data_IF_697621482750
#
_entry.id   IF_697621482750
#
_cell.length_a   1.000
_cell.length_b   1.000
_cell.length_c   1.000
_cell.angle_alpha   90.00
_cell.angle_beta   90.00
_cell.angle_gamma   90.00
#
_symmetry.space_group_name_H-M   'P 1'
#
loop_
_entity.id
_entity.type
_entity.pdbx_description
1 polymer ?
#
# COMPACT_ATOMS: atom_id res chain seq x y z
N UNK A 1 -9.87 -6.06 -12.08
CA UNK A 1 -8.72 -5.61 -13.36
C UNK A 1 -8.83 -5.15 -14.30
N UNK A 2 -9.79 -5.21 -14.73
CA UNK A 2 -10.23 -3.94 -16.19
C UNK A 2 -9.78 -2.78 -16.36
N UNK A 3 -10.07 -2.22 -15.10
CA UNK A 3 -9.71 -0.72 -15.20
C UNK A 3 -8.35 -0.23 -14.72
N UNK A 4 -7.75 -1.04 -14.03
CA UNK A 4 -5.95 -1.39 -13.98
C UNK A 4 -5.11 -1.41 -15.26
N UNK A 5 -6.01 -2.36 -16.18
CA UNK A 5 -5.06 -2.40 -17.71
C UNK A 5 -6.01 -1.98 -18.61
N UNK A 6 -6.71 -1.01 -18.23
CA UNK A 6 -7.09 0.18 -19.02
C UNK A 6 -6.71 1.57 -18.24
N UNK A 7 -6.02 1.79 -17.08
CA UNK A 7 -5.24 3.13 -16.93
C UNK A 7 -3.75 3.54 -17.36
N UNK A 8 -3.49 4.30 -17.00
CA UNK A 8 -1.63 4.30 -17.41
C UNK A 8 -0.97 4.26 -16.03
N UNK A 9 -1.58 4.24 -14.87
CA UNK A 9 -0.59 4.05 -13.78
C UNK A 9 -1.51 3.10 -12.84
N UNK A 10 -1.45 2.50 -11.69
CA UNK A 10 -2.27 1.66 -10.72
C UNK A 10 -1.69 2.44 -9.87
N UNK A 11 -2.50 3.52 -8.66
CA UNK A 11 -1.99 3.68 -7.49
C UNK A 11 -2.87 2.22 -6.15
N UNK A 12 -2.47 1.19 -5.63
CA UNK A 12 -3.00 0.18 -4.82
C UNK A 12 -2.67 0.71 -3.42
N UNK A 13 -3.82 0.64 -2.80
CA UNK A 13 -3.81 0.98 -1.50
C UNK A 13 -4.00 -0.23 -0.62
N UNK A 14 -2.98 -0.77 0.53
CA UNK A 14 -2.83 -1.89 0.70
C UNK A 14 -2.75 -1.39 2.46
N UNK A 15 -2.85 -2.36 3.05
CA UNK A 15 -2.62 -2.30 4.22
C UNK A 15 -3.44 -3.17 5.90
N UNK A 16 -3.62 -2.75 6.55
CA UNK A 16 -4.21 -2.99 8.20
C UNK A 16 -5.93 -2.29 8.17
N UNK A 17 -6.52 -2.96 8.70
CA UNK A 17 -7.80 -2.66 9.42
C UNK A 17 -7.82 -2.55 10.63
N UNK A 18 -8.63 -1.32 11.13
CA UNK A 18 -8.94 -0.78 12.55
C UNK A 18 -9.16 -2.10 13.60
N UNK A 19 -9.62 -3.24 13.01
CA UNK A 19 -9.55 -4.42 13.42
C UNK A 19 -8.18 -5.22 14.00
N UNK A 20 -7.29 -4.97 12.95
CA UNK A 20 -6.03 -5.57 13.10
C UNK A 20 -5.39 -4.80 13.74
N UNK A 21 -5.18 -4.04 14.16
CA UNK A 21 -4.52 -3.16 15.00
C UNK A 21 -5.15 -1.96 16.18
N UNK A 22 -5.86 -2.44 16.67
CA UNK A 22 -6.77 -2.20 18.03
C UNK A 22 -5.82 -1.85 19.32
N UNK A 23 -6.45 -1.16 19.99
CA UNK A 23 -6.22 -1.18 21.33
C UNK A 23 -6.39 -2.41 21.93
N UNK A 24 -5.63 -2.60 23.02
CA UNK A 24 -6.33 -3.94 24.17
C UNK A 24 -5.82 -5.32 24.16
N UNK A 25 -5.08 -5.55 22.19
CA UNK A 25 -4.63 -6.71 21.93
C UNK A 25 -3.00 -6.45 21.23
N UNK A 26 -2.58 -7.25 20.82
CA UNK A 26 -1.13 -7.62 19.96
C UNK A 26 -1.52 -8.49 18.84
N UNK A 27 -1.27 -8.15 17.41
CA UNK A 27 -0.90 -9.14 16.33
C UNK A 27 0.10 -10.32 16.63
N UNK A 28 -0.76 -11.30 15.93
CA UNK A 28 0.58 -12.53 16.27
C UNK A 28 0.61 -12.78 15.23
N UNK A 29 0.56 -11.77 13.81
CA UNK A 29 1.32 -11.85 12.70
C UNK A 29 1.70 -10.74 12.16
N UNK A 30 2.92 -10.14 11.44
CA UNK A 30 3.17 -8.91 10.61
C UNK A 30 2.69 -9.36 8.63
N UNK A 31 1.56 -10.25 8.57
CA UNK A 31 1.06 -10.42 7.14
C UNK A 31 0.10 -8.93 6.75
N UNK A 32 0.28 -8.94 5.87
CA UNK A 32 -1.09 -8.16 4.87
C UNK A 32 -2.14 -9.60 4.61
N UNK A 33 -3.42 -8.84 4.93
CA UNK A 33 -4.50 -9.59 4.20
C UNK A 33 -4.55 -10.51 3.22
N UNK A 34 -4.92 -11.50 3.05
CA UNK A 34 -3.98 -12.61 1.90
C UNK A 34 -5.03 -12.70 0.75
N UNK A 35 -6.21 -11.57 1.05
CA UNK A 35 -6.76 -11.00 -0.15
C UNK A 35 -5.85 -9.93 -0.72
N UNK A 36 -5.81 -9.14 0.04
CA UNK A 36 -4.94 -7.97 -0.53
C UNK A 36 -3.96 -8.73 -1.87
N UNK A 37 -2.92 -9.43 -0.77
CA UNK A 37 -1.72 -10.24 -1.64
C UNK A 37 -2.37 -10.76 -3.12
N UNK A 38 -3.75 -11.50 -3.35
CA UNK A 38 -4.27 -11.93 -4.42
C UNK A 38 -4.53 -10.79 -5.37
N UNK A 39 -5.09 -9.70 -4.75
CA UNK A 39 -5.67 -8.31 -5.91
C UNK A 39 -3.87 -7.67 -6.06
N UNK A 40 -3.50 -7.89 -5.48
CA UNK A 40 -1.73 -6.92 -5.96
C UNK A 40 -1.41 -8.07 -6.66
N UNK A 41 -1.06 -9.24 -6.82
CA UNK A 41 -0.99 -9.74 -7.79
C UNK A 41 -1.85 -9.79 -9.09
N UNK A 42 -3.26 -9.92 -8.94
CA UNK A 42 -4.09 -9.68 -10.62
C UNK A 42 -4.06 -8.23 -10.83
N UNK A 43 -3.78 -7.12 -9.97
CA UNK A 43 -3.61 -6.05 -10.59
C UNK A 43 -1.94 -5.62 -11.29
N UNK A 44 -1.28 -6.61 -10.88
CA UNK A 44 0.42 -6.58 -11.43
C UNK A 44 0.34 -7.27 -12.80
N UNK A 45 -0.09 -7.83 -12.97
CA UNK A 45 -0.40 -8.90 -14.09
C UNK A 45 -0.99 -8.29 -15.10
N UNK A 46 -2.14 -7.11 -14.64
CA UNK A 46 -2.99 -6.69 -15.27
C UNK A 46 -2.37 -5.27 -16.49
N UNK A 47 -1.66 -4.68 -14.74
CA UNK A 47 -0.68 -3.14 -15.42
C UNK A 47 0.27 -3.48 -14.27
N UNK A 48 1.73 -3.54 -14.89
CA UNK A 48 2.71 -3.49 -14.45
C UNK A 48 3.42 -1.94 -14.02
N UNK A 49 3.02 -1.61 -14.25
CA UNK A 49 2.65 -0.18 -13.94
C UNK A 49 2.11 0.55 -12.54
N UNK A 50 2.20 -0.42 -11.57
CA UNK A 50 1.21 -0.27 -10.47
C UNK A 50 2.36 0.28 -9.14
N UNK A 51 2.28 1.58 -8.62
CA UNK A 51 2.44 1.67 -7.14
C UNK A 51 2.12 1.07 -5.85
N UNK A 52 2.41 0.60 -5.01
CA UNK A 52 1.75 0.26 -3.85
C UNK A 52 2.09 1.47 -2.83
N UNK A 53 0.67 1.37 -1.95
CA UNK A 53 0.68 2.56 -0.66
C UNK A 53 0.07 1.53 -0.01
N UNK A 54 0.90 1.54 1.20
CA UNK A 54 0.60 0.87 2.66
C UNK A 54 0.01 2.24 3.64
N UNK A 55 -1.19 1.95 4.50
CA UNK A 55 -1.46 2.16 5.75
C UNK A 55 -1.78 1.48 6.59
N UNK A 56 -0.65 1.54 7.47
CA UNK A 56 -0.60 0.32 9.02
C UNK A 56 -0.05 1.32 10.02
N UNK A 57 -0.51 1.04 11.18
CA UNK A 57 -0.05 1.31 12.16
C UNK A 57 1.82 0.78 12.86
N UNK A 58 1.50 -0.26 12.56
CA UNK A 58 2.45 -1.24 12.79
C UNK A 58 3.54 -1.61 11.35
N UNK A 59 4.18 -2.57 11.72
CA UNK A 59 5.28 -3.48 10.55
C UNK A 59 4.37 -4.06 10.26
N UNK A 60 3.92 -4.54 8.57
CA UNK A 60 3.95 -5.47 7.73
C UNK A 60 4.63 -5.84 7.05
N UNK A 61 4.61 -6.98 7.08
CA UNK A 61 5.75 -8.01 6.19
C UNK A 61 5.75 -7.68 4.44
N UNK A 62 6.52 -7.24 3.63
CA UNK A 62 7.09 -7.43 2.71
C UNK A 62 7.36 -7.89 1.53
N UNK A 63 8.16 -8.83 2.42
CA UNK A 63 8.63 -10.14 1.76
C UNK A 63 7.68 -11.16 1.19
N UNK A 64 7.49 -11.83 0.34
CA UNK A 64 9.00 -11.21 -1.14
C UNK A 64 7.68 -10.42 -1.88
N UNK A 65 6.69 -10.26 -1.73
CA UNK A 65 6.05 -9.72 -2.74
C UNK A 65 6.94 -8.16 -3.30
N UNK A 66 7.05 -7.57 -2.43
CA UNK A 66 8.03 -6.07 -2.43
C UNK A 66 8.98 -6.21 -3.42
N UNK A 67 9.54 -7.23 -3.62
CA UNK A 67 10.45 -7.41 -4.89
C UNK A 67 9.95 -7.29 -6.82
N UNK A 68 8.69 -7.84 -6.46
CA UNK A 68 7.94 -7.62 -7.80
C UNK A 68 7.17 -6.11 -8.00
N UNK A 69 7.17 -5.92 -7.33
CA UNK A 69 6.45 -4.00 -7.56
C UNK A 69 7.35 -3.15 -7.60
N UNK A 70 7.21 -2.22 -8.73
CA UNK A 70 7.90 -1.61 -9.01
C UNK A 70 8.29 -0.06 -8.47
N UNK A 71 7.31 0.40 -7.61
CA UNK A 71 7.39 1.37 -6.23
C UNK A 71 6.56 0.81 -5.37
N UNK A 72 6.55 0.99 -3.98
CA UNK A 72 6.32 0.92 -2.74
C UNK A 72 6.64 2.07 -2.10
N UNK A 73 5.44 2.84 -1.38
CA UNK A 73 5.51 4.27 -0.59
C UNK A 73 4.99 3.65 0.90
N UNK A 74 5.81 3.72 1.61
CA UNK A 74 5.04 3.95 3.65
C UNK A 74 4.48 4.95 3.72
N UNK A 75 2.59 4.83 4.09
CA UNK A 75 2.40 5.90 4.58
C UNK A 75 1.99 5.23 6.23
N UNK A 76 2.19 4.64 6.74
CA UNK A 76 1.88 4.81 8.00
C UNK A 76 -0.05 5.16 8.24
N UNK A 77 0.00 5.76 9.35
CA UNK A 77 -1.16 6.45 9.66
C UNK A 77 -0.80 7.85 9.93
N UNK A 78 -1.34 8.69 8.48
CA UNK A 78 -1.02 9.94 8.12
C UNK A 78 -1.45 11.26 8.87
N UNK A 79 -3.37 10.53 9.63
CA UNK A 79 -3.84 11.73 10.10
C UNK A 79 -4.70 12.32 8.74
N UNK A 80 -5.45 13.77 9.32
CA UNK A 80 -6.57 14.14 8.72
C UNK A 80 -6.10 14.73 6.93
N UNK A 81 -4.11 15.25 6.82
CA UNK A 81 -3.94 15.43 6.39
C UNK A 81 -3.55 14.71 5.16
N UNK A 82 -3.34 13.48 5.12
CA UNK A 82 -2.60 12.15 4.36
C UNK A 82 -3.11 12.59 3.01
N UNK A 83 -4.49 12.33 2.80
CA UNK A 83 -4.74 12.57 0.89
C UNK A 83 -3.08 13.78 1.02
N UNK A 84 -3.74 14.64 1.43
CA UNK A 84 -2.79 16.02 0.54
C UNK A 84 -1.37 15.62 0.50
N UNK A 85 -0.57 14.88 1.97
CA UNK A 85 0.76 15.03 2.05
C UNK A 85 0.65 13.49 1.07
N UNK A 86 0.29 13.10 0.68
CA UNK A 86 0.18 11.81 -0.27
C UNK A 86 0.56 11.67 -1.83
N UNK A 87 -0.29 12.55 -2.16
CA UNK A 87 -0.51 13.32 -3.44
C UNK A 87 0.86 14.65 -3.78
N UNK A 88 1.28 15.10 -2.59
CA UNK A 88 2.80 15.56 -2.92
C UNK A 88 3.77 14.81 -2.95
N UNK A 89 3.64 13.87 -2.23
CA UNK A 89 5.13 12.92 -2.35
C UNK A 89 4.76 12.31 -3.84
N UNK A 90 3.50 11.45 -4.11
CA UNK A 90 3.39 10.96 -5.45
C UNK A 90 3.76 11.33 -6.81
N UNK A 91 3.66 12.83 -6.87
CA UNK A 91 3.31 13.78 -7.88
C UNK A 91 4.91 14.59 -7.87
N UNK A 92 5.48 14.21 -6.82
CA UNK A 92 7.12 14.92 -6.94
C UNK A 92 6.89 16.63 -6.36
N UNK A 93 5.76 17.31 -5.92
CA UNK A 93 5.62 18.79 -5.27
C UNK A 93 6.98 18.50 -3.82
N UNK A 94 7.44 17.62 -3.17
CA UNK A 94 8.34 16.80 -2.37
C UNK A 94 8.78 15.83 -2.16
N UNK A 95 9.85 15.73 -1.79
CA UNK A 95 10.68 14.50 -2.21
C UNK A 95 10.31 13.57 -0.69
N UNK A 96 10.36 12.24 -0.76
CA UNK A 96 10.25 11.24 0.45
C UNK A 96 11.32 11.25 1.29
N UNK A 97 11.27 11.51 2.55
CA UNK A 97 12.54 11.53 3.93
C UNK A 97 12.24 10.95 5.03
N UNK A 98 11.07 10.01 4.79
CA UNK A 98 10.91 9.59 6.23
C UNK A 98 12.30 8.41 7.02
#
# INVERSE_FOLDING_TARGET
VRLAAGSDTVLLFLGLSAQDESEGFDRDHIDLPANQLRLLEAVMAANPRTVVVLSNGGVVRTDPWHRTVPALVEGWLLGQAGGGALARVLYGDVNPSG
#
